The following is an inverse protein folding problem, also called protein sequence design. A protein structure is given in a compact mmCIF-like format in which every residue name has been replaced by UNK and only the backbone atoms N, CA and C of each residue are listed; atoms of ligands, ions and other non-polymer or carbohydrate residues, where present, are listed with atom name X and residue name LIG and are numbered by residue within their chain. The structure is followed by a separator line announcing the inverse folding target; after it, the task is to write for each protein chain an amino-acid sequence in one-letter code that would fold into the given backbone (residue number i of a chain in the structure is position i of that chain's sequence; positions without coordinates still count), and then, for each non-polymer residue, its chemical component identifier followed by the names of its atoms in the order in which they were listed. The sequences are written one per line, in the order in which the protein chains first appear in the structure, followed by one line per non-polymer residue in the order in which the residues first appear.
data_IF_480866154861
#
_entry.id   IF_480866154861
#
_cell.length_a   1.000
_cell.length_b   1.000
_cell.length_c   1.000
_cell.angle_alpha   90.00
_cell.angle_beta   90.00
_cell.angle_gamma   90.00
#
_symmetry.space_group_name_H-M   'P 1'
#
loop_
_entity.id
_entity.type
_entity.pdbx_description
1 polymer ?
#
# COMPACT_ATOMS: atom_id res chain seq x y z
N UNK A 1 -8.24 -44.35 35.42
CA UNK A 1 -9.12 -43.21 34.41
C UNK A 1 -8.54 -41.90 34.72
N UNK A 2 -8.59 -40.75 33.98
CA UNK A 2 -7.96 -39.35 34.02
C UNK A 2 -6.62 -39.30 34.49
N UNK A 3 -5.77 -39.22 33.93
CA UNK A 3 -4.74 -38.02 33.54
C UNK A 3 -4.18 -37.99 32.17
N UNK A 4 -4.94 -37.19 31.48
CA UNK A 4 -4.87 -37.14 29.88
C UNK A 4 -5.17 -35.58 29.74
N UNK A 5 -4.51 -34.56 30.00
CA UNK A 5 -5.64 -33.43 30.05
C UNK A 5 -4.37 -32.01 29.51
N UNK A 6 -2.89 -32.37 29.38
CA UNK A 6 -2.28 -30.98 29.66
C UNK A 6 -0.77 -31.16 28.30
N UNK A 7 -1.40 -31.59 27.30
CA UNK A 7 -0.65 -31.81 26.23
C UNK A 7 -1.00 -30.99 25.29
N UNK A 8 -2.44 -30.72 25.01
CA UNK A 8 -3.17 -30.13 24.24
C UNK A 8 -2.81 -28.60 23.89
N UNK A 9 -2.26 -27.45 24.54
CA UNK A 9 -2.40 -25.92 24.50
C UNK A 9 -0.84 -25.52 24.01
N UNK A 10 0.02 -26.37 23.65
CA UNK A 10 1.49 -25.64 22.84
C UNK A 10 1.21 -25.48 21.09
N UNK A 11 0.09 -25.63 20.44
CA UNK A 11 0.50 -26.10 19.25
C UNK A 11 -0.20 -24.60 18.73
N UNK A 12 -0.57 -23.86 18.89
CA UNK A 12 -1.26 -22.30 18.36
C UNK A 12 -0.40 -21.00 18.18
N UNK A 13 0.79 -21.23 18.85
CA UNK A 13 2.10 -20.14 19.00
C UNK A 13 2.69 -20.29 17.61
N UNK A 14 2.82 -21.23 16.42
CA UNK A 14 3.21 -20.78 15.52
C UNK A 14 2.40 -19.38 14.62
N UNK A 15 3.36 -18.41 14.13
CA UNK A 15 2.72 -17.68 13.50
C UNK A 15 2.80 -18.01 12.46
N UNK A 16 1.45 -17.23 11.98
CA UNK A 16 1.46 -17.25 10.22
C UNK A 16 2.86 -16.37 9.16
N UNK A 17 3.70 -16.30 9.75
CA UNK A 17 5.00 -15.53 9.40
C UNK A 17 5.49 -16.21 7.90
N UNK A 18 4.81 -17.47 7.54
CA UNK A 18 4.69 -17.50 5.90
C UNK A 18 3.46 -17.10 4.96
N UNK A 19 2.91 -16.08 6.09
CA UNK A 19 1.42 -15.84 4.72
C UNK A 19 2.46 -14.56 3.92
N UNK A 20 3.48 -13.67 4.21
CA UNK A 20 3.85 -12.58 3.92
C UNK A 20 4.58 -12.50 3.29
N UNK A 21 5.62 -13.56 2.62
CA UNK A 21 6.47 -12.55 1.60
C UNK A 21 5.96 -13.16 -0.12
N UNK A 22 5.68 -14.25 -0.21
CA UNK A 22 4.85 -14.34 -1.49
C UNK A 22 3.91 -13.87 -1.60
N UNK A 23 2.69 -13.48 -0.64
CA UNK A 23 1.48 -13.33 -0.99
C UNK A 23 1.46 -11.56 -1.57
N UNK A 24 2.81 -11.02 -0.27
CA UNK A 24 3.25 -9.61 -0.89
C UNK A 24 3.83 -9.60 -1.93
N UNK A 25 4.70 -9.98 -2.18
CA UNK A 25 5.45 -10.28 -3.92
C UNK A 25 4.41 -10.27 -4.90
N UNK A 26 3.21 -10.78 -4.90
CA UNK A 26 1.97 -11.14 -5.79
C UNK A 26 1.23 -9.88 -5.50
N UNK A 27 0.99 -9.21 -4.48
CA UNK A 27 0.16 -8.04 -4.26
C UNK A 27 1.28 -6.91 -4.99
N UNK A 28 2.39 -6.92 -4.87
CA UNK A 28 3.16 -6.01 -5.08
C UNK A 28 3.38 -6.00 -6.60
N UNK A 29 3.62 -7.36 -7.22
CA UNK A 29 3.45 -7.56 -8.55
C UNK A 29 1.92 -6.96 -9.08
N UNK A 30 0.85 -7.10 -8.11
CA UNK A 30 -0.58 -6.45 -9.01
C UNK A 30 -0.56 -5.00 -9.14
N UNK A 31 0.27 -4.04 -8.38
CA UNK A 31 0.42 -2.87 -7.95
C UNK A 31 0.59 -2.27 -9.04
N UNK A 32 1.73 -2.52 -9.96
CA UNK A 32 2.24 -2.36 -11.02
C UNK A 32 0.80 -2.69 -12.28
N UNK A 33 0.14 -2.85 -11.76
CA UNK A 33 -1.33 -2.93 -13.40
C UNK A 33 -2.47 -1.82 -12.60
N UNK A 34 -2.12 -1.64 -11.78
CA UNK A 34 -3.55 -0.20 -11.43
C UNK A 34 -2.74 1.06 -12.09
N UNK A 35 -3.45 1.50 -13.21
CA UNK A 35 -3.45 3.07 -13.87
C UNK A 35 -3.74 3.93 -13.23
N UNK A 36 -3.73 4.78 -13.47
CA UNK A 36 -3.93 5.92 -12.67
C UNK A 36 -5.22 6.15 -12.73
N UNK A 37 -5.49 6.04 -14.36
CA UNK A 37 -7.14 6.50 -14.73
C UNK A 37 -8.05 5.42 -13.77
N UNK A 38 -7.39 4.05 -13.75
CA UNK A 38 -8.06 3.02 -13.18
C UNK A 38 -8.22 3.40 -11.46
N UNK A 39 -7.30 3.43 -10.81
CA UNK A 39 -7.61 4.35 -9.55
C UNK A 39 -8.09 5.89 -8.87
N UNK A 40 -7.89 6.71 -10.38
CA UNK A 40 -8.69 8.17 -9.95
C UNK A 40 -9.83 7.71 -10.28
N UNK A 41 -10.98 6.84 -11.30
CA UNK A 41 -12.09 6.54 -11.27
C UNK A 41 -13.15 5.69 -9.73
N UNK A 42 -11.83 4.82 -9.60
CA UNK A 42 -12.67 4.09 -8.47
C UNK A 42 -13.15 4.82 -7.33
N UNK A 43 -12.66 5.73 -7.26
CA UNK A 43 -13.13 6.65 -5.98
C UNK A 43 -14.50 7.10 -6.28
N UNK A 44 -15.21 7.15 -7.10
CA UNK A 44 -16.84 6.81 -7.97
C UNK A 44 -17.18 5.88 -7.45
N UNK A 45 -16.50 4.80 -7.51
CA UNK A 45 -16.95 3.66 -7.51
C UNK A 45 -16.82 2.52 -6.09
N UNK A 46 -15.78 2.87 -5.74
CA UNK A 46 -15.61 2.14 -4.92
C UNK A 46 -14.46 2.65 -3.87
N UNK A 47 -14.98 3.64 -2.72
CA UNK A 47 -14.22 4.63 -2.24
C UNK A 47 -13.53 3.93 -1.15
N UNK A 48 -13.57 2.89 -0.46
CA UNK A 48 -12.79 1.93 0.49
C UNK A 48 -11.96 1.70 -0.10
N UNK A 49 -11.94 0.69 -1.27
CA UNK A 49 -10.84 0.21 -2.09
C UNK A 49 -10.11 1.48 -2.84
N UNK A 50 -10.58 2.24 -3.07
CA UNK A 50 -9.53 3.75 -3.62
C UNK A 50 -9.14 4.19 -2.28
N UNK A 51 -9.80 4.38 -1.00
CA UNK A 51 -8.80 4.76 0.15
C UNK A 51 -7.55 3.58 0.43
N UNK A 52 -7.77 2.20 0.43
CA UNK A 52 -7.17 1.46 0.69
C UNK A 52 -5.69 1.50 0.20
N UNK A 53 -5.53 1.47 -1.31
CA UNK A 53 -4.76 2.13 -2.44
C UNK A 53 -3.85 3.01 -2.08
N UNK A 54 -4.75 4.44 -1.74
CA UNK A 54 -3.94 5.81 -1.56
C UNK A 54 -3.61 5.69 0.15
N UNK A 55 -3.71 4.98 0.62
CA UNK A 55 -2.74 4.64 1.70
C UNK A 55 -1.77 3.59 1.67
N UNK A 56 -1.88 2.48 1.08
CA UNK A 56 -0.47 2.27 0.59
C UNK A 56 0.47 3.09 -0.31
N UNK A 57 -0.41 3.63 -1.38
CA UNK A 57 0.66 4.71 -2.04
C UNK A 57 1.50 5.52 -0.68
N UNK A 58 0.98 6.03 -0.19
CA UNK A 58 1.60 6.99 1.54
C UNK A 58 2.87 6.33 1.67
N UNK A 59 2.16 4.60 2.15
CA UNK A 59 3.40 3.92 2.97
C UNK A 59 4.23 3.43 1.92
N UNK A 60 3.89 2.77 0.72
CA UNK A 60 4.90 3.12 0.29
C UNK A 60 6.11 4.37 -0.08
N UNK A 61 5.86 5.45 -0.23
CA UNK A 61 6.74 6.88 -0.23
C UNK A 61 7.53 6.90 0.68
N UNK A 62 6.56 6.82 1.88
CA UNK A 62 7.69 7.06 3.26
C UNK A 62 8.07 5.91 3.68
N UNK A 63 8.47 4.54 2.96
CA UNK A 63 9.86 3.49 3.36
C UNK A 63 10.91 3.89 2.43
N UNK A 64 10.01 4.50 0.71
CA UNK A 64 11.51 4.95 0.39
C UNK A 64 12.13 6.35 0.65
N UNK A 65 11.19 7.46 1.72
CA UNK A 65 11.78 8.24 1.83
C UNK A 65 11.42 8.66 3.53
N UNK A 66 12.06 8.12 4.46
CA UNK A 66 11.22 8.24 5.98
C UNK A 66 11.11 9.60 6.66
N UNK A 67 12.33 10.36 6.67
CA UNK A 67 12.55 11.77 6.88
C UNK A 67 11.89 12.67 6.21
N UNK A 68 12.00 12.97 4.71
CA UNK A 68 11.65 13.98 4.08
C UNK A 68 10.14 14.12 4.00
N UNK A 69 9.42 12.72 4.14
CA UNK A 69 7.90 12.76 3.73
C UNK A 69 7.59 13.10 5.47
N UNK A 70 7.97 13.07 6.39
CA UNK A 70 7.35 13.13 7.82
C UNK A 70 6.91 14.40 8.35
N UNK A 71 6.88 15.77 7.32
CA UNK A 71 6.42 17.16 7.54
C UNK A 71 5.31 16.69 6.64
N UNK A 72 4.76 16.02 5.81
CA UNK A 72 3.59 16.35 5.23
C UNK A 72 2.88 14.75 5.79
N UNK A 73 1.17 15.15 5.67
CA UNK A 73 0.11 14.77 5.63
C UNK A 73 0.05 13.80 4.84
N UNK A 74 -0.53 13.07 4.81
CA UNK A 74 -0.94 12.11 3.65
C UNK A 74 -2.28 12.63 2.59
N UNK A 75 -2.65 13.33 3.44
CA UNK A 75 -3.82 14.01 2.31
C UNK A 75 -2.86 14.75 1.45
N UNK A 76 -2.14 15.79 1.80
CA UNK A 76 -1.11 16.24 1.33
C UNK A 76 -0.20 15.31 0.33
N UNK A 77 0.46 14.01 0.82
CA UNK A 77 1.02 13.13 -0.39
C UNK A 77 0.24 13.04 -1.80
N UNK A 78 -1.28 12.38 -1.05
CA UNK A 78 -1.87 11.67 -2.22
C UNK A 78 -2.61 13.34 -3.09
N UNK A 79 -2.68 13.97 -2.87
CA UNK A 79 -2.72 15.39 -3.55
C UNK A 79 -1.46 15.30 -4.64
N UNK A 80 -0.06 15.21 -4.10
CA UNK A 80 0.71 15.26 -5.17
C UNK A 80 0.41 14.13 -5.93
N UNK A 81 0.25 13.01 -5.54
CA UNK A 81 0.24 11.45 -6.12
C UNK A 81 -1.32 11.67 -7.75
N UNK A 82 -1.99 12.07 -7.23
CA UNK A 82 -3.21 12.62 -7.97
C UNK A 82 -2.93 13.66 -8.52
N UNK A 83 -2.25 14.70 -8.69
CA UNK A 83 -1.80 15.48 -9.96
C UNK A 83 -1.14 15.07 -10.81
N UNK A 84 -0.07 14.28 -10.68
CA UNK A 84 0.91 13.15 -11.33
C UNK A 84 -0.47 11.91 -12.66
N UNK A 85 -1.45 11.75 -11.33
CA UNK A 85 -2.03 10.85 -12.08
C UNK A 85 -2.94 11.74 -13.15
N UNK A 86 -3.45 12.54 -12.83
CA UNK A 86 -4.30 13.39 -13.79
C UNK A 86 -3.27 13.96 -14.97
N UNK A 87 -1.85 14.29 -15.39
CA UNK A 87 -1.26 14.46 -15.93
C UNK A 87 -1.26 13.41 -16.83
N UNK A 88 -0.60 12.22 -16.05
CA UNK A 88 -0.31 11.29 -17.01
C UNK A 88 -1.14 9.96 -16.93
N UNK A 89 -2.56 9.50 -17.03
CA UNK A 89 -3.76 8.62 -16.56
C UNK A 89 -2.92 7.47 -17.31
N UNK A 90 -2.73 7.26 -18.58
CA UNK A 90 -1.93 5.95 -18.73
C UNK A 90 -0.56 5.23 -18.09
N UNK A 91 -0.41 5.98 -17.20
CA UNK A 91 1.04 5.69 -16.23
C UNK A 91 0.41 4.43 -15.11
N UNK A 92 1.68 3.95 -14.46
CA UNK A 92 0.90 2.98 -13.41
C UNK A 92 1.13 3.69 -12.27
N UNK A 93 0.35 3.54 -11.06
CA UNK A 93 0.03 4.28 -9.87
C UNK A 93 1.29 4.35 -9.59
N UNK A 94 2.56 2.86 -9.21
CA UNK A 94 3.71 3.16 -8.93
C UNK A 94 4.77 3.81 -9.76
N UNK A 95 4.68 4.30 -11.25
CA UNK A 95 5.27 5.73 -11.48
C UNK A 95 4.87 6.73 -11.38
N UNK A 96 3.77 7.02 -11.09
CA UNK A 96 3.08 8.04 -10.68
C UNK A 96 3.31 8.71 -9.17
N UNK A 97 3.74 7.38 -8.15
CA UNK A 97 3.91 7.88 -7.07
C UNK A 97 5.37 7.55 -6.86
N UNK A 98 6.35 7.46 -7.54
CA UNK A 98 7.51 7.66 -7.73
C UNK A 98 7.69 9.12 -8.01
N UNK A 99 6.93 9.05 -9.30
CA UNK A 99 7.17 11.07 -9.36
C UNK A 99 7.07 12.22 -8.63
N UNK A 100 5.65 11.31 -7.74
CA UNK A 100 5.41 12.65 -6.60
C UNK A 100 6.44 12.75 -5.74
N UNK A 101 7.26 11.22 -5.20
CA UNK A 101 8.15 11.62 -4.43
C UNK A 101 9.07 12.42 -4.71
N UNK A 102 9.48 12.23 -6.56
CA UNK A 102 10.43 13.11 -6.37
C UNK A 102 10.18 14.66 -6.45
N UNK A 103 9.04 15.10 -6.26
CA UNK A 103 8.47 16.36 -6.63
C UNK A 103 8.01 17.43 -5.32
N UNK A 104 8.09 16.39 -4.48
CA UNK A 104 7.78 17.16 -2.90
C UNK A 104 8.89 17.34 -2.41
N UNK A 105 9.00 18.70 -2.06
CA UNK A 105 10.13 19.69 -1.64
C UNK A 105 10.61 19.09 0.27
N UNK A 106 12.16 19.32 0.32
CA UNK A 106 12.47 18.78 1.11
C UNK A 106 12.39 19.62 2.45
#
# INVERSE_FOLDING_TARGET
MMRLGALAALWLLACPAAATSEVLRQGEFLQDYITCEAWMKRGSADAEMHGLIGRWVVDSLRQGSPSRLSKYGDGEVLEAVERQCRAQPEKTLTVATFLAGLRLPD
#
